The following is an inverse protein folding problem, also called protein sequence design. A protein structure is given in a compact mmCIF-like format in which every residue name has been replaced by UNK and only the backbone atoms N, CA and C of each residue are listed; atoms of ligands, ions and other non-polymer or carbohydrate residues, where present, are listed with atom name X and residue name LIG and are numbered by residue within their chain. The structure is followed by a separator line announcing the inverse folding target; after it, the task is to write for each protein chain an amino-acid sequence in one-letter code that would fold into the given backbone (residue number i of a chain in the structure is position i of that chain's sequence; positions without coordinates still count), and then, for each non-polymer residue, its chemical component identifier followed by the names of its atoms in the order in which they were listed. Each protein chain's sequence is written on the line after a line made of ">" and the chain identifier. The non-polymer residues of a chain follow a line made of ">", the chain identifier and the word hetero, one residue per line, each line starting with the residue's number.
data_IF_943146370654
#
_entry.id   IF_943146370654
#
_cell.length_a   1.000
_cell.length_b   1.000
_cell.length_c   1.000
_cell.angle_alpha   90.00
_cell.angle_beta   90.00
_cell.angle_gamma   90.00
#
_symmetry.space_group_name_H-M   'P 1'
#
loop_
_entity.id
_entity.type
_entity.pdbx_description
1 polymer ?
#
# COMPACT_ATOMS: atom_id res chain seq x y z
N UNK A 1 24.59 14.06 -18.76
CA UNK A 1 23.15 14.56 -19.07
C UNK A 1 22.15 13.29 -18.34
N UNK A 2 21.91 13.08 -17.18
CA UNK A 2 21.78 11.84 -16.60
C UNK A 2 20.73 12.31 -15.43
N UNK A 3 19.70 11.44 -15.45
CA UNK A 3 18.36 11.20 -14.50
C UNK A 3 17.44 12.44 -14.64
N UNK A 4 16.18 12.84 -15.36
CA UNK A 4 15.43 13.47 -14.72
C UNK A 4 14.31 12.25 -13.38
N UNK A 5 15.10 12.09 -12.72
CA UNK A 5 13.97 11.83 -11.36
C UNK A 5 13.12 11.97 -11.11
N UNK A 6 11.80 12.20 -11.77
CA UNK A 6 10.94 12.53 -11.24
C UNK A 6 10.22 12.84 -9.54
N UNK A 7 10.37 13.64 -9.51
CA UNK A 7 10.47 14.26 -7.79
C UNK A 7 9.58 13.82 -6.90
N UNK A 8 9.18 12.61 -6.92
CA UNK A 8 8.07 12.86 -5.96
C UNK A 8 7.30 11.12 -5.26
N UNK A 9 8.31 10.34 -6.28
CA UNK A 9 7.68 8.45 -6.13
C UNK A 9 8.68 7.73 -5.19
N UNK A 10 9.95 8.21 -5.14
CA UNK A 10 11.06 7.60 -3.90
C UNK A 10 11.45 8.40 -2.82
N UNK A 11 10.78 9.98 -2.26
CA UNK A 11 10.76 9.98 -1.06
C UNK A 11 9.48 9.55 0.02
N UNK A 12 8.42 9.30 -0.75
CA UNK A 12 7.34 8.46 0.06
C UNK A 12 8.29 6.78 0.30
N UNK A 13 9.10 6.41 -0.71
CA UNK A 13 9.17 4.89 -0.51
C UNK A 13 9.96 4.84 0.90
N UNK A 14 11.07 5.69 0.50
CA UNK A 14 12.29 6.13 1.37
C UNK A 14 11.88 6.62 3.15
N UNK A 15 10.64 7.24 3.25
CA UNK A 15 10.05 7.87 4.57
C UNK A 15 9.38 6.69 5.32
N UNK A 16 8.49 5.83 4.34
CA UNK A 16 7.87 5.34 4.77
C UNK A 16 8.93 3.49 5.19
N UNK A 17 10.17 3.64 4.61
CA UNK A 17 11.39 2.61 5.18
C UNK A 17 11.76 3.03 6.25
N UNK A 18 12.02 4.11 6.84
CA UNK A 18 12.25 4.92 7.76
C UNK A 18 11.66 4.74 9.09
N UNK A 19 10.30 4.07 8.58
CA UNK A 19 9.02 4.12 9.56
C UNK A 19 8.95 2.19 10.24
N UNK A 20 9.83 1.39 10.24
CA UNK A 20 9.99 -0.22 10.23
C UNK A 20 8.29 -0.09 9.56
N UNK A 21 8.15 -0.09 8.70
CA UNK A 21 6.85 -0.56 7.66
C UNK A 21 7.54 -1.64 7.23
N UNK A 22 6.58 -2.53 6.83
CA UNK A 22 6.87 -3.83 6.14
C UNK A 22 6.68 -3.34 4.60
N UNK A 23 7.71 -3.58 3.80
CA UNK A 23 7.73 -3.15 2.51
C UNK A 23 6.27 -3.60 1.69
N UNK A 24 6.33 -4.70 1.92
CA UNK A 24 4.64 -5.71 1.12
C UNK A 24 3.37 -4.61 1.99
N UNK A 25 3.39 -4.14 3.12
CA UNK A 25 2.08 -3.46 3.81
C UNK A 25 2.03 -1.61 2.41
N UNK A 26 3.19 -1.10 2.70
CA UNK A 26 3.41 0.31 1.51
C UNK A 26 2.85 -0.15 0.23
N UNK A 27 2.92 -1.53 -0.15
CA UNK A 27 3.08 -1.82 -1.40
C UNK A 27 1.59 -2.19 -2.00
N UNK A 28 0.99 -2.13 -0.74
CA UNK A 28 -0.64 -2.20 -0.51
C UNK A 28 -0.88 -1.12 -0.38
N UNK A 29 -0.44 -0.31 -0.22
CA UNK A 29 -1.28 1.44 0.20
C UNK A 29 -1.12 1.54 -1.35
N UNK A 30 0.16 1.63 -2.28
CA UNK A 30 0.60 2.11 -3.39
C UNK A 30 -0.62 1.27 -3.98
N UNK A 31 -0.95 0.02 -4.55
CA UNK A 31 -1.63 -0.80 -5.22
C UNK A 31 -3.15 -0.31 -4.97
N UNK A 32 -3.58 0.35 -3.73
CA UNK A 32 -4.58 0.26 -3.23
C UNK A 32 -5.12 1.95 -4.13
N UNK A 33 -3.69 2.87 -3.74
CA UNK A 33 -3.87 4.14 -4.31
C UNK A 33 -4.22 3.79 -6.28
N UNK A 34 -3.81 3.11 -6.96
CA UNK A 34 -3.78 2.85 -8.22
C UNK A 34 -5.04 1.90 -8.18
N UNK A 35 -6.01 1.46 -7.28
CA UNK A 35 -7.38 0.50 -7.94
C UNK A 35 -6.18 -1.00 -8.44
N UNK A 36 -5.22 -1.09 -8.44
CA UNK A 36 -5.09 -2.51 -9.28
C UNK A 36 -5.18 -3.56 -8.18
N UNK A 37 -6.56 -4.12 -8.54
CA UNK A 37 -7.27 -5.90 -7.75
C UNK A 37 -5.98 -6.73 -7.65
N UNK A 38 -5.94 -7.16 -9.12
CA UNK A 38 -4.81 -8.52 -9.28
C UNK A 38 -3.50 -8.50 -7.91
N UNK A 39 -2.87 -6.88 -7.89
CA UNK A 39 -1.86 -6.45 -6.98
C UNK A 39 -2.01 -6.54 -5.90
N UNK A 40 -3.31 -5.75 -5.64
CA UNK A 40 -3.79 -6.00 -3.53
C UNK A 40 -4.27 -7.21 -3.60
N UNK A 41 -4.66 -8.39 -3.94
CA UNK A 41 -4.81 -9.74 -4.06
C UNK A 41 -3.74 -10.49 -3.70
N UNK A 42 -2.55 -10.49 -4.35
CA UNK A 42 -1.25 -10.78 -4.67
C UNK A 42 -0.70 -10.20 -3.17
N UNK A 43 -0.65 -9.29 -2.62
CA UNK A 43 -0.31 -8.69 -1.65
C UNK A 43 -0.79 -9.12 -0.12
N UNK A 44 -2.30 -9.34 -0.55
CA UNK A 44 -2.95 -9.47 0.91
C UNK A 44 -2.77 -11.30 1.16
N UNK A 45 -2.27 -12.25 -0.40
CA UNK A 45 -2.14 -13.27 -0.29
C UNK A 45 -0.47 -13.44 0.43
N UNK A 46 0.77 -12.43 -0.10
CA UNK A 46 1.86 -12.59 0.50
C UNK A 46 1.84 -11.91 2.05
N UNK A 47 0.44 -11.63 3.13
CA UNK A 47 0.44 -11.53 4.43
C UNK A 47 0.35 -9.62 4.66
N UNK A 48 0.05 -8.78 3.62
CA UNK A 48 0.46 -7.53 3.65
C UNK A 48 -1.05 -6.89 4.72
N UNK A 49 -0.95 -6.46 5.61
CA UNK A 49 -1.49 -5.96 6.86
C UNK A 49 -2.12 -4.27 5.92
N UNK A 50 -3.58 -4.40 5.77
CA UNK A 50 -4.05 -2.63 5.49
C UNK A 50 -4.12 -2.09 6.23
N UNK A 51 -4.28 -2.45 7.46
CA UNK A 51 -4.15 -1.51 9.18
C UNK A 51 -3.13 -0.42 9.30
N UNK A 52 -2.38 -0.95 8.55
CA UNK A 52 -0.60 -0.09 9.04
C UNK A 52 -0.97 1.06 8.83
N UNK A 53 -0.22 2.40 9.27
CA UNK A 53 -0.38 3.55 9.19
C UNK A 53 0.78 3.95 8.50
N UNK A 54 0.83 4.92 7.46
CA UNK A 54 2.11 5.43 6.75
C UNK A 54 2.24 6.72 7.43
N UNK A 55 3.18 7.42 6.76
CA UNK A 55 4.03 8.78 7.41
C UNK A 55 3.14 9.82 7.83
N UNK A 56 1.97 9.49 6.88
CA UNK A 56 0.87 10.37 6.93
C UNK A 56 -0.35 10.27 8.06
N UNK A 57 0.03 9.09 8.51
CA UNK A 57 -1.21 8.39 8.93
C UNK A 57 -2.46 7.71 8.81
N UNK A 58 -2.17 7.10 7.24
CA UNK A 58 -2.97 7.03 6.63
C UNK A 58 -3.01 5.51 6.37
N UNK A 59 -4.10 4.65 6.07
CA UNK A 59 -3.54 3.37 5.92
C UNK A 59 -4.11 3.11 4.43
N UNK A 60 -3.63 1.66 4.28
CA UNK A 60 -4.42 0.98 3.02
C UNK A 60 -5.73 1.28 2.59
N UNK A 61 -6.73 1.73 3.17
CA UNK A 61 -7.86 2.14 3.05
C UNK A 61 -8.14 3.08 2.68
N UNK A 62 -7.32 4.02 4.04
CA UNK A 62 -7.59 5.38 3.14
C UNK A 62 -7.00 5.97 1.95
N UNK A 63 -5.72 5.07 1.57
CA UNK A 63 -5.41 5.28 -0.07
C UNK A 63 -6.16 4.87 -0.60
N UNK A 64 -6.82 4.43 -0.69
CA UNK A 64 -7.70 3.36 -1.61
C UNK A 64 -8.49 4.43 -2.57
N UNK A 65 -8.23 4.24 -4.09
CA UNK A 65 -9.02 4.97 -5.00
C UNK A 65 -10.46 5.30 -5.24
N UNK A 66 -11.22 4.23 -4.74
CA UNK A 66 -12.24 3.86 -4.53
C UNK A 66 -12.81 2.94 -3.19
N UNK A 67 -14.43 2.56 -3.47
CA UNK A 67 -14.95 2.38 -2.42
C UNK A 67 -14.94 1.01 -2.72
N UNK A 68 -15.10 -0.03 -3.88
CA UNK A 68 -14.56 -0.63 -4.55
C UNK A 68 -13.49 -1.52 -3.89
N UNK A 69 -12.35 -0.94 -4.11
CA UNK A 69 -11.08 -1.02 -3.76
C UNK A 69 -11.10 -1.49 -2.12
N UNK A 70 -11.95 -0.35 -1.05
CA UNK A 70 -11.77 -0.61 0.11
C UNK A 70 -12.76 -2.04 0.51
N UNK A 71 -13.87 -2.07 -0.07
CA UNK A 71 -14.55 -3.17 -0.08
C UNK A 71 -13.57 -4.35 -0.41
N UNK A 72 -13.14 -5.02 -1.33
CA UNK A 72 -12.50 -6.13 -2.09
C UNK A 72 -10.82 -5.97 -0.43
N UNK A 73 -10.35 -4.90 -0.11
CA UNK A 73 -9.19 -5.00 1.13
C UNK A 73 -9.81 -5.91 2.41
N UNK A 74 -10.99 -5.25 2.41
CA UNK A 74 -11.84 -5.43 3.50
C UNK A 74 -12.32 -7.48 3.61
N UNK A 75 -12.68 -6.90 2.58
CA UNK A 75 -13.27 -8.28 2.04
C UNK A 75 -12.71 -9.70 1.96
N UNK A 76 -11.31 -9.46 2.03
CA UNK A 76 -10.03 -10.46 1.72
C UNK A 76 -9.91 -11.03 3.15
N UNK A 77 -9.97 -12.68 3.74
CA UNK A 77 -10.25 -13.01 4.87
C UNK A 77 -8.59 -13.17 5.21
N UNK A 78 -8.63 -12.01 5.69
CA UNK A 78 -7.03 -11.91 6.33
C UNK A 78 -6.78 -13.50 7.14
N UNK A 79 -5.96 -14.38 7.21
CA UNK A 79 -5.64 -15.22 7.94
C UNK A 79 -5.07 -15.29 8.78
N UNK A 80 -5.54 -14.77 10.27
CA UNK A 80 -4.88 -14.46 11.21
C UNK A 80 -4.52 -15.89 11.69
N UNK A 81 -3.08 -15.60 11.04
CA UNK A 81 -2.12 -16.97 11.61
C UNK A 81 -2.24 -16.68 13.33
#
# INVERSE_FOLDING_TARGET
>A
MGMLAVEGSYDKMEALLGQNIHPVDILLMLAASEGDKPKIEELLRAGAKYDVKDADGRTALDRATSKEIKELILGYPVKKA
#
